data_IF_304137474766
#
_entry.id   IF_304137474766
#
_cell.length_a   1.000
_cell.length_b   1.000
_cell.length_c   1.000
_cell.angle_alpha   90.00
_cell.angle_beta   90.00
_cell.angle_gamma   90.00
#
_symmetry.space_group_name_H-M   'P 1'
#
loop_
_entity.id
_entity.type
_entity.pdbx_description
1 polymer ?
#
# COMPACT_ATOMS: atom_id res chain seq x y z
N UNK A 1 1.47 10.23 10.33
CA UNK A 1 1.59 9.27 9.12
C UNK A 1 2.04 10.52 8.53
N UNK A 2 3.49 10.31 7.88
CA UNK A 2 3.77 11.37 6.87
C UNK A 2 3.63 10.94 5.49
N UNK A 3 3.43 11.71 4.41
CA UNK A 3 2.92 10.97 2.81
C UNK A 3 4.10 12.14 2.38
N UNK A 4 4.53 11.40 1.12
CA UNK A 4 4.85 12.02 -0.12
C UNK A 4 3.57 11.97 -1.41
N UNK A 5 3.34 13.13 -1.59
CA UNK A 5 2.48 13.26 -2.89
C UNK A 5 3.33 12.54 -4.35
N UNK A 6 3.10 12.48 -5.42
CA UNK A 6 3.38 12.21 -6.39
C UNK A 6 3.80 13.50 -7.02
N UNK A 7 4.65 14.07 -7.34
CA UNK A 7 4.98 15.96 -7.80
C UNK A 7 5.08 15.29 -9.62
N UNK A 8 3.62 15.35 -10.44
CA UNK A 8 3.88 15.38 -11.94
C UNK A 8 1.91 15.75 -11.87
N UNK A 9 2.56 16.28 -13.51
CA UNK A 9 0.98 16.53 -14.39
C UNK A 9 -0.05 15.50 -14.38
N UNK A 10 -0.09 14.55 -13.44
CA UNK A 10 -1.71 13.94 -13.44
C UNK A 10 -2.85 14.97 -13.94
N UNK A 11 -4.55 14.58 -14.20
CA UNK A 11 -4.93 14.58 -13.91
C UNK A 11 -5.80 15.05 -12.44
N UNK A 12 -6.75 16.35 -12.35
CA UNK A 12 -7.09 16.29 -10.68
C UNK A 12 -8.17 15.25 -10.40
N UNK A 13 -8.81 14.09 -10.97
CA UNK A 13 -9.20 12.77 -10.52
C UNK A 13 -7.97 11.82 -10.03
N UNK A 14 -6.65 11.87 -10.16
CA UNK A 14 -5.96 11.26 -9.83
C UNK A 14 -4.82 11.52 -8.48
N UNK A 15 -4.92 10.55 -7.75
CA UNK A 15 -4.21 10.79 -6.42
C UNK A 15 -3.15 9.58 -6.33
N UNK A 16 -1.92 10.06 -6.08
CA UNK A 16 -0.72 9.07 -6.17
C UNK A 16 -0.02 9.56 -4.76
N UNK A 17 0.44 9.01 -3.49
CA UNK A 17 0.89 8.76 -2.38
C UNK A 17 2.30 8.14 -2.81
N UNK A 18 3.07 8.05 -1.81
CA UNK A 18 4.16 6.99 -1.78
C UNK A 18 4.04 7.49 0.01
N UNK A 19 3.50 6.45 0.92
CA UNK A 19 4.07 6.27 2.34
C UNK A 19 5.34 6.84 3.01
N UNK A 20 5.37 6.99 4.00
CA UNK A 20 7.04 6.75 4.93
C UNK A 20 7.05 5.78 6.10
N UNK A 21 8.08 5.45 6.39
CA UNK A 21 7.75 4.84 7.60
C UNK A 21 7.59 5.71 8.91
N UNK A 22 7.23 6.81 9.29
CA UNK A 22 6.74 7.49 10.31
C UNK A 22 5.09 7.24 10.44
N UNK A 23 4.71 7.14 11.38
CA UNK A 23 3.33 7.51 12.73
C UNK A 23 2.64 6.32 11.71
N UNK A 24 2.95 4.89 12.10
CA UNK A 24 2.32 3.43 12.56
C UNK A 24 2.79 3.49 14.24
N UNK A 25 2.21 2.11 14.38
CA UNK A 25 2.20 1.60 15.88
C UNK A 25 3.78 0.29 15.93
N UNK A 26 4.16 -0.46 14.85
CA UNK A 26 5.14 -1.16 15.12
C UNK A 26 6.43 -0.46 15.31
N UNK A 27 7.37 -1.49 16.44
CA UNK A 27 7.80 -1.41 17.03
C UNK A 27 9.27 -2.39 16.60
N UNK A 28 10.62 -1.60 17.51
CA UNK A 28 12.19 -2.31 17.07
C UNK A 28 12.20 -2.28 15.64
N UNK A 29 12.86 -3.03 15.13
CA UNK A 29 13.06 -2.70 13.49
C UNK A 29 12.02 -2.27 12.55
N UNK A 30 10.96 -2.58 13.01
CA UNK A 30 10.32 -2.08 11.94
C UNK A 30 9.03 -1.09 12.49
N UNK A 31 9.92 0.01 13.25
CA UNK A 31 9.24 1.30 14.30
C UNK A 31 8.74 2.01 13.51
N UNK A 32 7.08 2.41 13.64
CA UNK A 32 6.51 3.22 12.67
C UNK A 32 5.47 2.37 11.90
N UNK A 33 5.34 2.77 10.57
CA UNK A 33 4.61 2.41 9.68
C UNK A 33 4.95 1.20 8.68
N UNK A 34 5.12 -0.22 9.27
CA UNK A 34 5.41 -1.36 8.61
C UNK A 34 3.97 -1.41 8.30
N UNK A 35 3.58 -2.21 6.78
CA UNK A 35 2.57 -1.95 6.17
C UNK A 35 2.65 -3.86 4.99
N UNK A 36 4.00 -4.43 5.81
CA UNK A 36 4.33 -5.73 5.63
C UNK A 36 4.09 -6.74 6.41
N UNK A 37 3.04 -7.70 5.90
CA UNK A 37 2.82 -9.19 7.01
C UNK A 37 3.64 -10.41 6.14
N UNK A 38 4.23 -10.12 6.05
CA UNK A 38 5.63 -11.44 5.51
C UNK A 38 7.27 -11.49 6.04
N UNK A 39 7.13 -10.20 6.74
CA UNK A 39 8.42 -9.49 7.58
C UNK A 39 9.11 -9.73 8.74
N UNK A 40 8.18 -10.91 9.74
CA UNK A 40 8.08 -10.88 11.09
C UNK A 40 7.75 -10.40 11.84
N UNK A 41 7.28 -8.81 11.51
CA UNK A 41 6.37 -7.60 12.63
C UNK A 41 5.27 -8.48 13.21
N UNK A 42 4.76 -7.81 14.41
CA UNK A 42 3.53 -7.92 14.92
C UNK A 42 2.85 -8.11 14.49
N UNK A 43 1.44 -9.17 14.06
CA UNK A 43 0.29 -8.96 13.29
C UNK A 43 -0.57 -7.83 13.35
N UNK A 44 -0.87 -7.27 14.85
CA UNK A 44 -2.11 -6.91 15.38
C UNK A 44 -1.02 -5.46 15.04
N UNK A 45 -0.09 -5.16 14.93
CA UNK A 45 0.47 -3.89 14.89
C UNK A 45 0.85 -3.34 12.82
N UNK A 46 1.07 -4.55 12.25
CA UNK A 46 0.67 -4.50 10.74
C UNK A 46 -0.82 -4.21 10.04
N UNK A 47 -1.48 -5.18 11.00
CA UNK A 47 -3.31 -4.30 10.50
C UNK A 47 -3.59 -3.06 11.09
N UNK A 48 -3.72 -2.93 12.18
CA UNK A 48 -3.35 -1.39 12.83
C UNK A 48 -3.02 -0.15 11.76
N UNK A 49 -1.65 -0.93 11.13
CA UNK A 49 -0.41 0.47 10.37
C UNK A 49 -1.63 0.27 9.16
N UNK A 50 -1.98 -1.20 8.53
CA UNK A 50 -3.19 -0.50 7.22
C UNK A 50 -4.23 -0.41 7.31
N UNK A 51 -5.06 -0.50 8.80
CA UNK A 51 -6.02 0.26 9.34
C UNK A 51 -6.15 2.15 9.28
N UNK A 52 -5.12 2.26 9.55
CA UNK A 52 -4.53 4.05 9.98
C UNK A 52 -4.04 4.18 8.51
N UNK A 53 -3.32 3.85 7.45
CA UNK A 53 -3.46 4.01 5.82
C UNK A 53 -4.54 4.58 5.47
N UNK A 54 -5.16 3.49 5.24
CA UNK A 54 -6.74 3.23 4.97
C UNK A 54 -7.83 4.82 5.32
N UNK A 55 -8.00 4.91 6.56
CA UNK A 55 -8.89 5.85 7.22
C UNK A 55 -7.50 7.49 6.88
N UNK A 56 -6.08 6.92 6.78
CA UNK A 56 -5.58 8.83 6.33
C UNK A 56 -6.00 8.83 5.29
N UNK A 57 -6.01 8.25 4.16
CA UNK A 57 -6.20 8.43 3.08
C UNK A 57 -7.54 8.52 2.47
N UNK A 58 -8.52 7.89 3.57
CA UNK A 58 -9.93 8.01 2.91
C UNK A 58 -10.12 7.67 1.94
N UNK A 59 -10.16 6.32 1.57
CA UNK A 59 -10.48 4.86 0.79
C UNK A 59 -11.41 4.72 0.79
N UNK A 60 -12.05 4.94 -0.18
CA UNK A 60 -13.85 4.21 -0.31
C UNK A 60 -13.64 2.90 -0.07
N UNK A 61 -12.50 1.90 -1.03
CA UNK A 61 -12.95 0.51 -0.69
C UNK A 61 -11.18 0.32 -0.54
N UNK A 62 -11.33 -1.09 -0.18
CA UNK A 62 -10.24 -1.99 0.39
C UNK A 62 -9.07 -1.67 -0.62
N UNK A 63 -7.83 -1.27 -0.56
CA UNK A 63 -7.26 -1.40 -1.92
C UNK A 63 -6.69 -2.99 -2.00
N UNK A 64 -5.73 -3.18 -3.29
CA UNK A 64 -5.32 -4.54 -3.77
C UNK A 64 -3.91 -4.55 -2.99
N UNK A 65 -3.97 -5.05 -1.87
CA UNK A 65 -2.83 -6.27 -1.46
C UNK A 65 -2.27 -7.29 -2.48
N UNK A 66 -0.86 -7.50 -2.72
CA UNK A 66 -0.02 -8.45 -3.77
C UNK A 66 1.28 -9.30 -2.39
N UNK A 67 0.95 -10.37 -2.91
CA UNK A 67 1.96 -10.80 -2.73
C UNK A 67 3.37 -11.00 -3.44
N UNK A 68 4.27 -9.98 -2.90
CA UNK A 68 4.80 -9.69 -4.24
C UNK A 68 5.85 -11.01 -4.27
N UNK A 69 6.38 -11.59 -5.75
CA UNK A 69 7.24 -12.63 -5.72
C UNK A 69 8.69 -11.95 -6.77
N UNK A 70 8.95 -10.85 -7.17
CA UNK A 70 9.75 -9.87 -8.25
C UNK A 70 9.72 -10.74 -9.55
N UNK A 71 8.40 -11.30 -10.19
CA UNK A 71 7.87 -11.50 -11.16
C UNK A 71 7.50 -10.30 -11.91
N UNK A 72 6.78 -10.61 -13.09
CA UNK A 72 5.82 -9.50 -13.93
C UNK A 72 4.56 -9.72 -14.22
N UNK A 73 4.03 -10.35 -13.37
CA UNK A 73 2.56 -10.80 -13.64
C UNK A 73 1.94 -9.17 -12.93
N UNK A 74 0.90 -8.93 -13.99
CA UNK A 74 -0.26 -7.88 -13.63
C UNK A 74 -1.40 -8.59 -13.32
N UNK A 75 -2.08 -7.81 -12.48
CA UNK A 75 -3.73 -8.25 -12.31
C UNK A 75 -4.64 -6.90 -11.97
N UNK A 76 -5.88 -6.90 -12.24
CA UNK A 76 -6.82 -6.11 -11.70
C UNK A 76 -7.27 -6.13 -10.71
N UNK A 77 -6.76 -4.60 -10.10
CA UNK A 77 -7.22 -4.55 -8.41
C UNK A 77 -8.58 -4.58 -8.11
N UNK A 78 -9.20 -5.53 -7.21
CA UNK A 78 -10.20 -5.71 -6.32
C UNK A 78 -10.50 -5.04 -5.24
N UNK A 79 -11.57 -4.92 -4.43
CA UNK A 79 -11.61 -4.64 -3.04
C UNK A 79 -12.36 -5.94 -1.93
N UNK A 80 -12.10 -6.90 -2.72
CA UNK A 80 -12.73 -8.35 -2.19
C UNK A 80 -10.73 -8.70 -0.92
N UNK A 81 -10.58 -7.60 -0.49
CA UNK A 81 -9.78 -8.63 0.57
C UNK A 81 -8.75 -9.49 0.19
N UNK A 82 -8.91 -9.96 -0.39
CA UNK A 82 -7.97 -11.00 -1.30
C UNK A 82 -6.25 -10.71 -1.16
N UNK A 83 -5.47 -11.07 -0.79
CA UNK A 83 -3.70 -11.22 -1.33
C UNK A 83 -3.23 -11.94 -2.31
N UNK A 84 -3.28 -11.47 -3.53
CA UNK A 84 -2.87 -11.81 -5.08
C UNK A 84 -1.80 -12.14 -5.36
N UNK A 85 -1.00 -12.96 -6.16
CA UNK A 85 0.64 -13.39 -6.55
C UNK A 85 0.80 -12.31 -7.41
N UNK A 86 1.48 -11.33 -7.62
CA UNK A 86 1.20 -10.22 -8.77
C UNK A 86 2.59 -9.20 -8.12
N UNK A 87 3.20 -8.65 -8.81
CA UNK A 87 3.96 -7.95 -8.92
C UNK A 87 3.31 -5.91 -9.19
N UNK A 88 2.26 -6.25 -10.05
CA UNK A 88 1.62 -4.74 -10.19
C UNK A 88 -0.08 -5.00 -9.85
N UNK A 89 -0.13 -4.02 -9.96
CA UNK A 89 -2.10 -3.91 -10.27
C UNK A 89 -2.49 -2.88 -10.93
N UNK A 90 -3.82 -2.64 -11.58
CA UNK A 90 -4.09 -1.66 -12.58
C UNK A 90 -5.62 -1.25 -11.80
N UNK A 91 -6.50 -0.58 -12.20
CA UNK A 91 -7.38 -0.26 -11.78
C UNK A 91 -8.10 0.59 -12.44
N UNK A 92 -9.56 0.56 -13.41
CA UNK A 92 -10.68 1.47 -14.04
C UNK A 92 -11.37 1.75 -13.69
N UNK A 93 -11.34 1.63 -12.23
CA UNK A 93 -12.70 1.64 -11.39
C UNK A 93 -12.42 3.18 -10.17
N UNK A 94 -13.47 4.09 -9.95
CA UNK A 94 -13.16 5.07 -9.16
C UNK A 94 -12.89 4.51 -8.25
N UNK A 95 -12.02 5.22 -6.98
CA UNK A 95 -12.18 4.89 -5.35
C UNK A 95 -11.35 3.47 -5.57
N UNK A 96 -10.73 2.76 -6.34
CA UNK A 96 -10.02 1.42 -5.98
C UNK A 96 -8.66 2.17 -6.38
N UNK A 97 -7.93 1.54 -5.17
CA UNK A 97 -6.54 2.04 -4.72
C UNK A 97 -5.44 0.58 -5.58
N UNK A 98 -4.91 1.28 -6.11
CA UNK A 98 -3.34 0.08 -6.46
C UNK A 98 -2.24 0.64 -5.54
N UNK A 99 -1.78 -0.33 -4.85
CA UNK A 99 -0.52 -0.78 -3.85
C UNK A 99 0.53 -1.83 -4.36
N UNK A 100 1.33 -1.02 -4.00
CA UNK A 100 2.96 -1.81 -4.15
C UNK A 100 3.89 -1.46 -2.70
N UNK A 101 4.54 -2.45 -2.33
CA UNK A 101 5.11 -2.33 -1.17
C UNK A 101 6.49 -2.40 -1.73
N UNK A 102 7.65 -1.84 -1.21
CA UNK A 102 8.83 -1.35 -0.92
C UNK A 102 9.12 -1.31 0.11
N UNK A 103 10.68 -1.80 -0.10
CA UNK A 103 11.59 -1.21 1.08
C UNK A 103 13.30 -1.04 0.69
N UNK A 104 13.20 -0.93 -0.58
CA UNK A 104 14.53 -0.60 -1.72
C UNK A 104 14.02 -0.85 -3.30
N UNK A 105 13.30 -1.35 -3.43
CA UNK A 105 13.02 -1.47 -4.81
C UNK A 105 12.40 -0.67 -5.18
N UNK A 106 12.27 -0.42 -6.47
CA UNK A 106 11.80 1.03 -7.16
C UNK A 106 10.05 0.77 -7.22
N UNK A 107 9.54 1.83 -6.82
CA UNK A 107 8.00 1.92 -7.29
C UNK A 107 7.89 2.86 -8.07
N UNK A 108 6.38 2.39 -9.01
CA UNK A 108 6.39 3.23 -10.20
C UNK A 108 4.51 3.19 -10.29
#
# INVERSE_FOLDING_TARGET
>A
MKLISADWSAADNIRAVTTTRLGGTSLGPYAGLNLGDHVDDAPDAVIENRRLLVQKLGLLKQPQWLNQVHGTTVIKASDAGTVEQADACWSDEIGQACIVMTADCLPV
#
